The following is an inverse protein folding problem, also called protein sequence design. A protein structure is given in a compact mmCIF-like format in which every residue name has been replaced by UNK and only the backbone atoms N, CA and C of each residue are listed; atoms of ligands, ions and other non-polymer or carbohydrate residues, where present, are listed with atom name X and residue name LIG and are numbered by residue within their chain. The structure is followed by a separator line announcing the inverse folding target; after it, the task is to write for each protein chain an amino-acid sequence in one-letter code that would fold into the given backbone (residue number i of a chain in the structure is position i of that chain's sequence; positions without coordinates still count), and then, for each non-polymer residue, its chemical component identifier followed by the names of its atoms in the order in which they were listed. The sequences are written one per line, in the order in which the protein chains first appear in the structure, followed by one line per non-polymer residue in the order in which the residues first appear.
data_IF_640463767011
#
_entry.id   IF_640463767011
#
_cell.length_a   1.000
_cell.length_b   1.000
_cell.length_c   1.000
_cell.angle_alpha   90.00
_cell.angle_beta   90.00
_cell.angle_gamma   90.00
#
_symmetry.space_group_name_H-M   'P 1'
#
loop_
_entity.id
_entity.type
_entity.pdbx_description
1 polymer ?
#
# COMPACT_ATOMS: atom_id res chain seq x y z
N UNK A 1 1.90 30.98 35.68
CA UNK A 1 1.29 30.83 34.49
C UNK A 1 1.74 30.73 33.70
N UNK A 2 3.54 31.28 33.59
CA UNK A 2 4.19 31.46 32.50
C UNK A 2 4.59 29.97 32.10
N UNK A 3 5.21 29.19 33.49
CA UNK A 3 5.69 27.95 33.69
C UNK A 3 4.83 26.68 32.34
N UNK A 4 3.86 26.97 32.47
CA UNK A 4 2.59 26.19 32.03
C UNK A 4 2.28 26.20 30.35
N UNK A 5 2.75 27.93 30.34
CA UNK A 5 2.89 27.78 28.90
C UNK A 5 4.38 27.74 27.88
N UNK A 6 5.11 27.79 28.71
CA UNK A 6 6.75 26.93 28.24
C UNK A 6 6.56 25.37 28.13
N UNK A 7 5.63 25.10 28.98
CA UNK A 7 5.50 23.32 29.08
C UNK A 7 4.55 23.27 27.74
N UNK A 8 3.90 23.89 27.81
CA UNK A 8 2.94 23.46 25.90
C UNK A 8 3.70 23.48 25.38
N UNK A 9 4.86 24.66 24.68
CA UNK A 9 5.53 24.78 23.98
C UNK A 9 6.78 23.70 23.61
N UNK A 10 7.06 23.62 24.46
CA UNK A 10 8.40 21.94 24.88
C UNK A 10 7.43 20.92 24.03
N UNK A 11 6.48 20.83 24.53
CA UNK A 11 5.60 19.57 23.91
C UNK A 11 5.09 19.89 22.39
N UNK A 12 4.74 21.15 22.41
CA UNK A 12 4.72 21.61 20.83
C UNK A 12 5.91 20.67 20.04
N UNK A 13 7.15 21.68 20.41
CA UNK A 13 7.74 21.36 19.70
C UNK A 13 8.62 19.82 19.48
N UNK A 14 8.04 19.35 20.69
CA UNK A 14 9.03 17.67 20.56
C UNK A 14 8.07 17.18 19.72
N UNK A 15 6.60 17.40 19.76
CA UNK A 15 5.35 16.62 18.46
C UNK A 15 5.65 17.29 17.38
N UNK A 16 6.14 18.10 16.93
CA UNK A 16 6.62 19.15 15.35
C UNK A 16 8.08 18.10 15.21
N UNK A 17 9.08 17.91 15.61
CA UNK A 17 9.90 17.22 15.84
C UNK A 17 9.84 15.93 15.04
N UNK A 18 9.14 15.05 16.26
CA UNK A 18 8.71 13.84 15.85
C UNK A 18 8.21 13.93 14.21
N UNK A 19 6.62 14.56 13.97
CA UNK A 19 6.23 14.89 12.68
C UNK A 19 7.28 15.33 11.58
N UNK A 20 8.24 16.16 11.80
CA UNK A 20 8.94 16.48 10.80
C UNK A 20 10.13 15.46 10.41
N UNK A 21 10.26 14.63 11.54
CA UNK A 21 11.47 13.00 11.43
C UNK A 21 11.11 12.21 9.63
N UNK A 22 9.80 12.37 10.22
CA UNK A 22 8.29 11.23 9.28
C UNK A 22 7.83 12.46 7.80
N UNK A 23 7.99 13.81 7.42
CA UNK A 23 7.85 14.61 6.71
C UNK A 23 7.26 13.87 5.47
N UNK A 24 8.12 12.79 5.09
CA UNK A 24 7.63 12.18 3.31
C UNK A 24 7.01 11.10 3.52
N UNK A 25 7.07 10.20 4.95
CA UNK A 25 6.75 9.12 5.01
C UNK A 25 5.09 9.26 4.82
N UNK A 26 4.43 10.31 5.66
CA UNK A 26 2.32 10.66 6.00
C UNK A 26 1.55 10.41 4.94
N UNK A 27 2.47 11.28 3.68
CA UNK A 27 1.98 11.50 2.69
C UNK A 27 1.61 10.01 2.11
N UNK A 28 2.79 8.90 1.73
CA UNK A 28 2.92 7.63 1.29
C UNK A 28 2.21 6.78 2.37
N UNK A 29 2.39 6.42 3.68
CA UNK A 29 1.23 5.98 4.38
C UNK A 29 -0.39 5.81 3.70
N UNK A 30 -0.56 7.37 3.65
CA UNK A 30 -2.14 7.86 3.51
C UNK A 30 -2.52 7.42 1.63
N UNK A 31 -1.20 6.67 1.16
CA UNK A 31 -1.92 6.54 -0.14
C UNK A 31 -2.01 4.63 0.25
N UNK A 32 -1.26 4.25 0.73
CA UNK A 32 -1.19 3.06 1.27
C UNK A 32 -2.81 2.55 2.17
N UNK A 33 -3.01 3.47 2.53
CA UNK A 33 -4.61 3.27 2.87
C UNK A 33 -5.66 3.74 2.52
N UNK A 34 -5.64 4.66 1.69
CA UNK A 34 -6.47 4.75 0.10
C UNK A 34 -6.64 3.16 -0.46
N UNK A 35 -5.25 3.62 -0.63
CA UNK A 35 -5.51 1.31 -2.21
C UNK A 35 -5.89 0.59 -1.55
N UNK A 36 -5.38 0.11 0.39
CA UNK A 36 -5.68 -1.02 0.22
C UNK A 36 -7.77 -0.71 0.53
N UNK A 37 -7.94 0.30 1.06
CA UNK A 37 -9.01 0.69 1.66
C UNK A 37 -10.41 0.60 -0.16
N UNK A 38 -9.84 0.95 -1.14
CA UNK A 38 -10.48 0.60 -2.56
C UNK A 38 -10.29 -0.75 -2.94
N UNK A 39 -9.08 -1.30 -2.49
CA UNK A 39 -9.09 -2.83 -2.85
C UNK A 39 -10.30 -3.63 -1.64
N UNK A 40 -10.21 -3.74 -0.13
CA UNK A 40 -10.90 -3.93 0.42
C UNK A 40 -12.48 -3.94 0.08
N UNK A 41 -13.15 -2.63 -0.31
CA UNK A 41 -14.23 -2.16 -0.88
C UNK A 41 -14.72 -2.80 -1.89
N UNK A 42 -13.76 -2.68 -3.01
CA UNK A 42 -13.94 -3.22 -4.65
C UNK A 42 -14.13 -4.84 -4.29
N UNK A 43 -13.36 -5.35 -3.28
CA UNK A 43 -13.39 -6.91 -2.95
C UNK A 43 -14.56 -7.24 -2.68
N UNK A 44 -15.16 -7.05 -1.55
CA UNK A 44 -16.82 -6.82 -0.87
C UNK A 44 -17.63 -6.43 -1.83
N UNK A 45 -17.55 -5.32 -2.58
CA UNK A 45 -18.73 -5.44 -3.69
C UNK A 45 -18.66 -6.63 -4.75
N UNK A 46 -17.41 -6.97 -4.91
CA UNK A 46 -17.25 -8.03 -6.35
C UNK A 46 -17.92 -9.17 -5.44
N UNK A 47 -17.37 -9.44 -4.31
CA UNK A 47 -17.93 -10.52 -3.53
C UNK A 47 -19.32 -10.93 -3.93
N UNK A 48 -19.82 -9.54 -3.39
CA UNK A 48 -21.82 -10.01 -3.01
C UNK A 48 -22.00 -9.57 -4.40
N UNK A 49 -21.71 -9.43 -5.57
CA UNK A 49 -22.16 -9.50 -6.64
C UNK A 49 -22.01 -11.17 -7.31
N UNK A 50 -21.53 -11.49 -7.11
CA UNK A 50 -20.74 -13.00 -6.95
C UNK A 50 -21.41 -13.93 -6.27
N UNK A 51 -22.24 -13.66 -5.49
CA UNK A 51 -22.56 -14.28 -4.62
C UNK A 51 -22.17 -14.95 -3.65
N UNK A 52 -20.70 -14.76 -3.36
CA UNK A 52 -19.79 -15.54 -2.58
C UNK A 52 -19.68 -14.96 -1.05
N UNK A 53 -19.43 -15.92 -0.47
CA UNK A 53 -19.35 -15.91 0.98
C UNK A 53 -18.23 -15.34 1.44
N UNK A 54 -18.36 -13.88 2.15
CA UNK A 54 -17.70 -13.08 2.70
C UNK A 54 -16.88 -13.73 4.10
N UNK A 55 -15.75 -14.31 4.25
CA UNK A 55 -15.02 -14.90 5.01
C UNK A 55 -14.19 -14.27 6.36
N UNK A 56 -14.12 -14.53 6.87
CA UNK A 56 -12.56 -14.05 8.22
C UNK A 56 -11.79 -13.80 7.60
N UNK A 57 -11.19 -14.73 6.68
CA UNK A 57 -10.05 -15.24 6.39
C UNK A 57 -9.82 -14.04 4.89
N UNK A 58 -10.64 -13.76 4.48
CA UNK A 58 -10.65 -12.40 3.25
C UNK A 58 -10.12 -11.22 4.11
N UNK A 59 -11.05 -10.80 5.28
CA UNK A 59 -11.04 -9.67 6.09
C UNK A 59 -8.98 -9.71 6.60
N UNK A 60 -9.04 -11.09 7.07
CA UNK A 60 -7.50 -10.80 7.48
C UNK A 60 -5.92 -10.94 7.11
N UNK A 61 -6.71 -10.93 5.65
CA UNK A 61 -5.46 -10.42 4.54
C UNK A 61 -5.29 -9.06 4.41
N UNK A 62 -6.54 -7.89 4.40
CA UNK A 62 -6.37 -6.89 4.14
C UNK A 62 -5.93 -6.66 5.92
N UNK A 63 -5.89 -6.71 6.77
CA UNK A 63 -5.25 -6.24 8.18
C UNK A 63 -3.56 -6.93 7.70
N UNK A 64 -3.84 -8.27 7.30
CA UNK A 64 -2.37 -8.78 7.02
C UNK A 64 -1.08 -7.45 5.87
N UNK A 65 -2.20 -6.87 4.80
CA UNK A 65 -1.71 -6.16 4.05
C UNK A 65 -1.11 -4.46 4.79
N UNK A 66 -2.02 -4.61 6.02
CA UNK A 66 -2.29 -3.12 6.45
C UNK A 66 -0.58 -3.11 7.45
N UNK A 67 -0.50 -4.07 8.10
CA UNK A 67 0.63 -4.36 8.99
C UNK A 67 1.93 -4.42 8.28
N UNK A 68 2.14 -5.01 7.57
CA UNK A 68 3.12 -5.62 6.06
C UNK A 68 3.88 -4.36 5.63
N UNK A 69 2.43 -3.37 4.88
CA UNK A 69 3.13 -2.27 4.29
C UNK A 69 3.14 -0.92 5.86
N UNK A 70 3.06 -1.15 6.50
CA UNK A 70 3.70 -0.34 7.83
C UNK A 70 5.09 -0.83 7.96
N UNK A 71 5.21 -1.80 8.66
CA UNK A 71 6.48 -2.55 8.62
C UNK A 71 7.70 -2.26 7.23
N UNK A 72 7.18 -2.50 6.31
CA UNK A 72 8.26 -1.92 4.61
C UNK A 72 8.43 -1.04 4.75
N UNK A 73 7.25 0.51 5.19
CA UNK A 73 7.51 1.53 4.57
C UNK A 73 8.68 2.09 6.45
N UNK A 74 8.67 1.70 7.33
CA UNK A 74 9.10 1.58 8.47
C UNK A 74 11.09 1.56 8.07
N UNK A 75 10.86 0.49 7.53
CA UNK A 75 12.10 -0.08 7.53
C UNK A 75 12.93 0.24 6.21
N UNK A 76 12.00 0.75 5.79
CA UNK A 76 12.66 0.95 4.14
C UNK A 76 13.21 2.71 4.31
N UNK A 77 12.30 3.41 5.51
CA UNK A 77 13.14 4.54 5.19
C UNK A 77 14.09 4.31 7.01
N UNK A 78 14.11 3.76 7.07
CA UNK A 78 15.03 3.44 8.23
C UNK A 78 16.84 3.47 7.44
N UNK A 79 16.43 2.51 6.53
CA UNK A 79 17.34 2.30 5.43
C UNK A 79 17.49 4.08 4.31
N UNK A 80 17.17 4.31 4.36
CA UNK A 80 17.01 5.27 3.72
C UNK A 80 17.51 6.60 3.99
N UNK A 81 17.23 6.54 5.41
CA UNK A 81 17.99 7.53 6.39
C UNK A 81 19.49 7.26 6.90
N UNK A 82 20.18 6.11 7.14
CA UNK A 82 21.10 5.51 7.46
C UNK A 82 22.23 5.09 6.53
N UNK A 83 21.31 4.10 5.96
CA UNK A 83 22.57 3.88 4.62
C UNK A 83 22.94 4.81 3.24
N UNK A 84 21.86 5.53 2.65
CA UNK A 84 21.56 6.02 1.54
C UNK A 84 22.06 7.34 1.46
N UNK A 85 23.02 7.62 2.31
CA UNK A 85 23.67 9.63 2.54
C UNK A 85 24.35 10.37 1.00
N UNK A 86 24.54 9.24 0.41
CA UNK A 86 25.17 9.41 -0.46
C UNK A 86 24.42 9.45 -2.03
N UNK A 87 23.32 9.41 -1.80
CA UNK A 87 22.40 8.61 -3.04
C UNK A 87 21.17 9.52 -3.28
N UNK A 88 20.73 10.73 -3.57
CA UNK A 88 19.63 11.51 -3.74
C UNK A 88 18.45 10.51 -4.19
N UNK A 89 17.93 9.52 -3.64
CA UNK A 89 17.16 8.36 -4.58
C UNK A 89 16.53 7.94 -2.96
N UNK A 90 15.07 8.08 -2.91
CA UNK A 90 13.77 7.99 -1.78
C UNK A 90 14.07 6.39 -2.03
N UNK A 91 14.08 5.28 -1.24
CA UNK A 91 13.63 4.10 -1.65
C UNK A 91 12.49 4.19 -0.92
N UNK A 92 12.07 4.36 -0.16
CA UNK A 92 10.43 4.85 0.34
C UNK A 92 9.81 5.37 -0.53
N UNK A 93 10.02 5.64 -1.85
CA UNK A 93 9.20 6.36 -2.58
C UNK A 93 9.24 5.23 -3.73
N UNK A 94 9.87 4.23 -4.02
CA UNK A 94 9.78 3.99 -4.66
C UNK A 94 9.07 2.60 -4.47
N UNK A 95 9.52 2.16 -3.32
CA UNK A 95 8.68 0.85 -2.83
C UNK A 95 7.53 0.97 -2.28
N UNK A 96 7.40 2.26 -2.71
CA UNK A 96 5.57 2.57 -2.21
C UNK A 96 4.99 2.76 -3.49
N UNK A 97 5.77 3.38 -4.75
CA UNK A 97 5.36 2.93 -6.53
C UNK A 97 5.15 1.55 -6.28
N UNK A 98 5.85 0.66 -5.93
CA UNK A 98 5.66 -0.89 -6.18
C UNK A 98 4.48 -1.30 -5.56
N UNK A 99 4.17 -1.08 -4.50
CA UNK A 99 3.23 -1.50 -3.28
C UNK A 99 2.40 -0.96 -3.83
N UNK A 100 1.88 0.37 -4.51
CA UNK A 100 0.66 1.51 -4.97
C UNK A 100 0.26 0.15 -6.12
N UNK A 101 0.90 0.18 -7.05
CA UNK A 101 0.96 -0.67 -8.44
C UNK A 101 0.76 -2.35 -8.11
N UNK A 102 0.57 -3.12 -7.08
CA UNK A 102 0.16 -4.45 -6.90
C UNK A 102 -1.23 -4.26 -6.14
N UNK A 103 -1.34 -2.99 -5.34
CA UNK A 103 -2.99 -3.05 -4.43
C UNK A 103 -3.93 -2.08 -6.13
N UNK A 104 -2.96 -1.56 -6.79
CA UNK A 104 -3.98 -1.25 -7.99
C UNK A 104 -3.99 -2.26 -8.97
N UNK A 105 -3.38 -3.15 -9.26
CA UNK A 105 -4.01 -4.48 -10.20
C UNK A 105 -4.60 -5.40 -9.24
N UNK A 106 -4.52 -5.05 -8.10
CA UNK A 106 -5.78 -5.63 -7.15
C UNK A 106 -7.02 -5.47 -7.52
N UNK A 107 -7.41 -4.21 -7.31
CA UNK A 107 -8.57 -3.19 -7.71
C UNK A 107 -9.12 -3.30 -9.15
N UNK A 108 -8.31 -3.35 -10.60
CA UNK A 108 -8.41 -3.85 -11.12
C UNK A 108 -9.04 -5.09 -11.93
N UNK A 109 -8.91 -6.23 -10.87
CA UNK A 109 -9.21 -7.38 -11.41
C UNK A 109 -10.50 -7.44 -10.61
N UNK A 110 -10.77 -6.61 -9.40
CA UNK A 110 -12.41 -6.60 -8.65
C UNK A 110 -13.05 -6.18 -9.37
N UNK A 111 -12.50 -5.04 -10.12
CA UNK A 111 -13.67 -4.34 -11.08
C UNK A 111 -14.00 -4.83 -12.03
N UNK A 112 -12.59 -5.77 -12.79
CA UNK A 112 -13.68 -7.21 -14.07
C UNK A 112 -14.33 -7.51 -13.52
N UNK A 113 -14.06 -8.35 -12.21
CA UNK A 113 -15.01 -9.19 -12.32
C UNK A 113 -16.81 -8.17 -11.78
N UNK A 114 -16.50 -7.11 -11.34
CA UNK A 114 -17.87 -5.93 -11.28
C UNK A 114 -18.38 -5.77 -12.01
N UNK A 115 -18.01 -5.76 -13.33
CA UNK A 115 -18.47 -4.73 -14.56
C UNK A 115 -18.24 -5.87 -15.79
N UNK A 116 -17.70 -6.89 -15.70
CA UNK A 116 -17.00 -7.71 -16.81
C UNK A 116 -16.58 -6.63 -18.22
N UNK A 117 -16.12 -5.76 -17.70
CA UNK A 117 -15.73 -5.13 -19.31
C UNK A 117 -14.00 -5.45 -19.09
N UNK A 118 -13.75 -5.91 -20.34
CA UNK A 118 -12.59 -6.76 -20.61
C UNK A 118 -11.53 -5.36 -20.76
N UNK A 119 -11.39 -3.93 -20.53
CA UNK A 119 -10.75 -3.66 -20.24
C UNK A 119 -9.74 -3.30 -19.18
N UNK A 120 -10.23 -3.65 -18.00
CA UNK A 120 -9.58 -4.13 -16.71
C UNK A 120 -8.72 -5.38 -16.46
N UNK A 121 -9.32 -6.12 -17.29
CA UNK A 121 -8.96 -7.76 -17.46
C UNK A 121 -7.39 -7.29 -18.36
N UNK A 122 -7.55 -6.46 -19.44
CA UNK A 122 -5.92 -6.41 -20.59
C UNK A 122 -5.33 -5.60 -19.69
N UNK A 123 -5.62 -4.57 -18.95
CA UNK A 123 -5.11 -3.99 -17.84
C UNK A 123 -4.08 -4.54 -17.06
N UNK A 124 -4.96 -5.88 -16.33
CA UNK A 124 -4.22 -6.87 -15.62
C UNK A 124 -2.98 -7.75 -16.57
N UNK A 125 -3.69 -8.06 -17.67
CA UNK A 125 -2.49 -8.90 -18.24
C UNK A 125 -1.41 -8.79 -18.31
N UNK A 126 -1.68 -7.05 -18.77
CA UNK A 126 -0.09 -6.59 -19.17
C UNK A 126 1.38 -6.52 -17.83
N UNK A 127 0.77 -7.17 -16.85
CA UNK A 127 1.19 -7.05 -15.54
C UNK A 127 1.83 -8.50 -15.18
N UNK A 128 1.17 -9.72 -15.80
CA UNK A 128 1.18 -11.27 -15.43
C UNK A 128 2.29 -12.00 -16.87
N UNK A 129 1.77 -11.22 -17.93
CA UNK A 129 2.62 -12.00 -19.17
C UNK A 129 4.15 -11.53 -19.39
N UNK A 130 4.19 -10.19 -18.80
CA UNK A 130 5.69 -10.14 -18.46
C UNK A 130 6.69 -11.07 -17.26
N UNK A 131 6.15 -10.83 -16.38
CA UNK A 131 6.43 -12.22 -15.30
C UNK A 131 6.47 -13.69 -16.14
N UNK A 132 5.64 -14.14 -16.61
CA UNK A 132 5.93 -15.65 -17.33
C UNK A 132 6.85 -15.76 -18.52
N UNK A 133 6.95 -14.32 -18.98
CA UNK A 133 8.13 -14.31 -20.26
C UNK A 133 9.45 -14.03 -19.71
N UNK A 134 9.56 -13.51 -18.69
CA UNK A 134 10.87 -13.63 -17.90
C UNK A 134 11.47 -14.91 -16.78
N UNK A 135 10.16 -15.58 -16.40
CA UNK A 135 10.49 -16.39 -15.37
C UNK A 135 10.07 -18.33 -15.94
N UNK A 136 9.44 -17.85 -17.19
CA UNK A 136 9.10 -19.78 -17.66
C UNK A 136 7.58 -20.50 -16.70
N UNK A 137 7.33 -19.52 -15.58
CA UNK A 137 6.33 -20.42 -14.57
C UNK A 137 4.47 -19.52 -14.85
N UNK A 138 4.20 -20.67 -15.47
CA UNK A 138 2.92 -20.56 -16.10
C UNK A 138 2.15 -20.04 -14.44
N UNK A 139 1.46 -18.96 -14.66
CA UNK A 139 1.06 -18.25 -12.98
C UNK A 139 -0.54 -18.61 -13.52
N UNK A 140 -0.93 -18.67 -14.13
CA UNK A 140 -2.26 -18.79 -15.02
C UNK A 140 -2.82 -20.23 -14.03
N UNK A 141 -2.60 -21.11 -13.98
CA UNK A 141 -3.08 -22.58 -12.90
C UNK A 141 -3.43 -22.37 -11.55
N UNK A 142 -3.00 -21.06 -11.07
CA UNK A 142 -3.28 -21.03 -9.55
C UNK A 142 -4.20 -20.21 -9.47
N UNK A 143 -5.64 -20.04 -9.39
CA UNK A 143 -6.78 -19.70 -9.07
C UNK A 143 -7.49 -20.72 -8.55
#
# INVERSE_FOLDING_TARGET
MSKVFDLHKIWAYSITSILGFFEPLWVLMLWFFIFIACDFITGISASIKERQVITSNKLSRTIKKMLMYCMVIVLVHAIDKDMLVFIDLSLARICATIICGIELYSILENCYRLTGNQVFKILTQFTLKKIEDNTGVNVIERK
#
